data_IF_249009909115
#
_entry.id   IF_249009909115
#
_cell.length_a   1.000
_cell.length_b   1.000
_cell.length_c   1.000
_cell.angle_alpha   90.00
_cell.angle_beta   90.00
_cell.angle_gamma   90.00
#
_symmetry.space_group_name_H-M   'P 1'
#
loop_
_entity.id
_entity.type
_entity.pdbx_description
1 polymer ?
#
# COMPACT_ATOMS: atom_id res chain seq x y z
N UNK A 1 -40.81 -15.82 -32.75
CA UNK A 1 -40.12 -15.71 -31.72
C UNK A 1 -40.02 -13.95 -32.06
N UNK A 2 -40.18 -13.53 -30.58
CA UNK A 2 -39.81 -12.66 -30.36
C UNK A 2 -38.47 -11.96 -29.06
N UNK A 3 -37.66 -11.31 -29.75
CA UNK A 3 -36.67 -10.69 -28.40
C UNK A 3 -37.20 -9.93 -27.93
N UNK A 4 -37.31 -9.89 -26.59
CA UNK A 4 -37.77 -8.43 -25.44
C UNK A 4 -36.21 -8.73 -24.81
N UNK A 5 -36.04 -7.48 -25.19
CA UNK A 5 -34.55 -6.35 -24.85
C UNK A 5 -34.82 -5.95 -23.34
N UNK A 6 -34.05 -6.94 -22.08
CA UNK A 6 -33.95 -6.65 -20.71
C UNK A 6 -33.58 -5.37 -20.74
N UNK A 7 -34.34 -4.47 -20.42
CA UNK A 7 -33.79 -2.91 -19.96
C UNK A 7 -33.52 -3.04 -18.19
N UNK A 8 -32.46 -2.93 -18.13
CA UNK A 8 -31.53 -2.93 -16.88
C UNK A 8 -31.71 -1.90 -16.47
N UNK A 9 -32.79 -1.46 -15.70
CA UNK A 9 -32.89 0.24 -15.02
C UNK A 9 -32.19 0.40 -14.24
N UNK A 10 -30.86 1.08 -14.56
CA UNK A 10 -29.59 1.54 -13.33
C UNK A 10 -30.32 2.71 -12.52
N UNK A 11 -30.71 2.42 -11.14
CA UNK A 11 -31.18 3.42 -10.18
C UNK A 11 -29.84 4.60 -10.16
N UNK A 12 -29.87 5.40 -9.97
CA UNK A 12 -29.22 6.14 -9.66
C UNK A 12 -28.50 6.26 -7.99
N UNK A 13 -27.66 5.20 -7.83
CA UNK A 13 -27.57 5.69 -6.47
C UNK A 13 -26.81 6.76 -5.87
N UNK A 14 -27.70 7.63 -4.94
CA UNK A 14 -27.41 9.54 -4.47
C UNK A 14 -26.29 9.01 -3.05
N UNK A 15 -25.44 8.89 -3.50
CA UNK A 15 -24.56 8.73 -2.52
C UNK A 15 -24.25 9.83 -2.41
N UNK A 16 -24.71 10.45 -0.76
CA UNK A 16 -24.53 11.46 -0.04
C UNK A 16 -22.72 11.77 0.29
N UNK A 17 -21.97 12.52 -0.37
CA UNK A 17 -21.09 12.62 0.05
C UNK A 17 -20.82 13.40 1.06
N UNK A 18 -20.59 13.05 2.35
CA UNK A 18 -20.40 14.09 3.25
C UNK A 18 -20.44 13.41 4.85
N UNK A 19 -18.77 13.39 5.26
CA UNK A 19 -18.97 12.95 7.30
C UNK A 19 -17.32 12.81 7.13
N UNK A 20 -16.84 13.17 7.65
CA UNK A 20 -15.49 13.30 8.29
C UNK A 20 -14.45 11.62 8.10
N UNK A 21 -14.36 11.36 6.58
CA UNK A 21 -13.68 10.40 6.50
C UNK A 21 -12.35 10.63 6.86
N UNK A 22 -11.55 10.35 7.69
CA UNK A 22 -10.74 9.57 8.73
C UNK A 22 -11.25 8.48 7.45
N UNK A 23 -10.83 8.12 6.64
CA UNK A 23 -10.88 7.23 5.80
C UNK A 23 -9.41 6.22 6.91
N UNK A 24 -10.22 5.53 7.76
CA UNK A 24 -9.46 4.17 8.20
C UNK A 24 -9.41 3.75 6.47
N UNK A 25 -9.16 4.34 5.39
CA UNK A 25 -8.49 3.69 3.92
C UNK A 25 -8.03 1.97 4.20
N UNK A 26 -8.58 1.70 3.80
CA UNK A 26 -8.46 -0.15 3.92
C UNK A 26 -7.03 -0.09 4.09
N UNK A 27 -5.80 0.16 4.87
CA UNK A 27 -4.59 0.72 4.45
C UNK A 27 -4.21 -0.56 3.58
N UNK A 28 -3.83 -0.46 1.92
CA UNK A 28 -3.35 -1.42 1.22
C UNK A 28 -2.29 -2.30 2.01
N UNK A 29 -2.28 -3.92 1.48
CA UNK A 29 -1.46 -4.37 2.13
C UNK A 29 0.13 -4.01 1.33
N UNK A 30 0.88 -3.80 2.03
CA UNK A 30 2.39 -3.54 1.48
C UNK A 30 2.75 -5.14 1.30
N UNK A 31 3.32 -5.44 0.50
CA UNK A 31 3.95 -6.84 0.11
C UNK A 31 5.24 -6.48 -0.45
N UNK A 32 6.03 -7.68 -0.66
CA UNK A 32 7.55 -7.90 -1.37
C UNK A 32 7.65 -7.14 -2.20
N UNK A 33 6.24 -7.45 -3.34
CA UNK A 33 6.35 -6.93 -4.80
C UNK A 33 6.60 -5.28 -4.66
N UNK A 34 5.85 -4.41 -4.08
CA UNK A 34 6.23 -2.86 -3.74
C UNK A 34 7.09 -3.08 -3.23
N UNK A 35 7.69 -3.53 -2.20
CA UNK A 35 9.44 -3.22 -1.43
C UNK A 35 10.03 -3.25 -3.19
N UNK A 36 10.28 -4.46 -3.31
CA UNK A 36 10.94 -4.30 -5.09
C UNK A 36 10.70 -2.76 -5.60
N UNK A 37 9.55 -2.46 -6.26
CA UNK A 37 9.01 -1.71 -7.01
C UNK A 37 9.57 -0.31 -6.45
N UNK A 38 10.07 -0.35 -5.65
CA UNK A 38 10.75 0.92 -4.83
C UNK A 38 12.14 0.98 -5.64
N UNK A 39 12.84 -0.15 -4.96
CA UNK A 39 13.83 -0.79 -5.52
C UNK A 39 14.28 -0.74 -6.48
N UNK A 40 13.87 -1.13 -7.57
CA UNK A 40 14.05 -0.72 -9.00
C UNK A 40 13.28 0.19 -9.44
N UNK A 41 13.06 1.22 -8.47
CA UNK A 41 12.44 2.58 -9.46
C UNK A 41 13.51 3.42 -10.04
N UNK A 42 13.42 4.01 -10.81
CA UNK A 42 14.33 4.83 -12.18
C UNK A 42 14.45 6.33 -10.96
N UNK A 43 13.40 6.29 -9.89
CA UNK A 43 13.50 7.51 -8.51
C UNK A 43 15.07 8.00 -8.25
N UNK A 44 15.79 9.25 -7.87
CA UNK A 44 16.62 9.15 -7.17
C UNK A 44 16.83 8.69 -6.32
N UNK A 45 18.17 7.65 -5.83
CA UNK A 45 18.39 7.24 -4.49
C UNK A 45 17.56 7.86 -3.20
N UNK A 46 18.05 8.70 -2.88
CA UNK A 46 17.55 9.26 -1.59
C UNK A 46 15.76 9.25 -1.53
N UNK A 47 14.90 9.61 -2.83
CA UNK A 47 13.76 9.08 -2.79
C UNK A 47 13.19 8.12 -2.64
N UNK A 48 13.88 7.32 -3.08
CA UNK A 48 13.05 5.76 -2.32
C UNK A 48 13.96 5.13 -1.32
N UNK A 49 15.09 5.77 -1.12
CA UNK A 49 15.46 5.47 0.37
C UNK A 49 14.26 6.03 1.59
N UNK A 50 13.92 7.58 1.57
CA UNK A 50 12.61 8.06 2.05
C UNK A 50 11.37 7.45 1.81
N UNK A 51 11.50 6.77 0.98
CA UNK A 51 9.62 5.80 0.43
C UNK A 51 10.36 4.75 1.80
N UNK A 52 10.91 3.86 1.04
CA UNK A 52 11.36 2.36 1.87
C UNK A 52 11.36 2.97 3.77
N UNK A 53 11.64 3.93 4.03
CA UNK A 53 11.65 4.24 5.65
C UNK A 53 10.41 4.46 5.52
N UNK A 54 9.49 5.12 4.63
CA UNK A 54 8.21 5.31 5.32
C UNK A 54 7.43 4.05 5.33
N UNK A 55 7.30 2.94 4.33
CA UNK A 55 6.98 2.16 4.28
C UNK A 55 7.52 1.27 5.45
N UNK A 56 8.58 1.50 6.18
CA UNK A 56 9.23 0.60 7.14
C UNK A 56 8.25 1.59 8.48
N UNK A 57 8.21 2.41 9.04
CA UNK A 57 7.35 2.92 9.67
C UNK A 57 5.93 2.64 9.92
N UNK A 58 5.41 2.37 8.49
CA UNK A 58 4.30 2.03 8.51
C UNK A 58 3.69 0.51 9.11
N UNK A 59 4.55 -0.24 8.32
CA UNK A 59 4.71 -1.67 9.17
C UNK A 59 5.04 -1.97 10.59
N UNK A 60 6.18 -0.64 11.04
CA UNK A 60 6.01 -0.77 12.55
C UNK A 60 4.97 -0.80 13.39
N UNK A 61 4.18 0.48 12.74
CA UNK A 61 2.76 1.15 14.00
C UNK A 61 2.01 0.22 13.77
N UNK A 62 1.39 -0.84 12.22
CA UNK A 62 0.75 -2.12 12.31
C UNK A 62 0.80 -3.28 13.00
N UNK A 63 2.42 -3.49 13.34
CA UNK A 63 2.91 -4.66 13.60
C UNK A 63 2.73 -4.36 15.56
N UNK A 64 2.32 -2.86 15.39
CA UNK A 64 2.16 -2.88 17.14
C UNK A 64 0.44 -3.08 17.31
N UNK A 65 0.08 -2.21 16.58
CA UNK A 65 -1.43 -2.64 16.34
C UNK A 65 -2.52 -3.94 16.57
N UNK A 66 -1.74 -5.04 15.51
CA UNK A 66 -3.15 -5.74 15.34
C UNK A 66 -2.71 -7.27 14.82
N UNK A 67 -0.76 -7.09 14.60
CA UNK A 67 -0.09 -8.73 13.82
C UNK A 67 1.20 -8.70 14.86
N UNK A 68 1.37 -8.38 15.58
CA UNK A 68 2.86 -9.07 16.39
C UNK A 68 3.73 -9.16 15.24
N UNK A 69 4.37 -9.94 15.48
CA UNK A 69 5.55 -10.17 15.02
C UNK A 69 5.67 -10.84 13.19
N UNK A 70 4.66 -10.74 12.89
CA UNK A 70 4.21 -11.50 11.69
C UNK A 70 4.31 -10.25 10.50
N UNK A 71 4.52 -9.24 10.78
CA UNK A 71 5.16 -8.12 9.56
C UNK A 71 6.94 -8.01 9.54
N UNK A 72 7.15 -8.99 10.80
CA UNK A 72 8.91 -8.59 10.65
C UNK A 72 9.63 -9.47 9.55
N UNK A 73 8.58 -10.26 8.86
CA UNK A 73 9.54 -10.85 7.16
C UNK A 73 9.61 -9.58 6.26
N UNK A 74 8.78 -8.48 6.09
CA UNK A 74 8.62 -7.40 5.32
C UNK A 74 9.10 -6.49 5.62
N UNK A 75 9.42 -6.03 7.30
CA UNK A 75 9.97 -5.42 7.90
C UNK A 75 11.99 -5.68 7.44
N UNK A 76 12.08 -6.75 7.14
CA UNK A 76 13.51 -6.90 7.48
C UNK A 76 13.76 -6.78 5.35
N UNK A 77 12.74 -7.35 4.88
CA UNK A 77 13.09 -7.09 3.08
C UNK A 77 13.26 -5.74 2.86
N UNK A 78 12.56 -4.75 4.02
CA UNK A 78 12.56 -3.07 3.66
C UNK A 78 14.06 -2.85 4.19
N UNK A 79 14.68 -3.19 4.96
CA UNK A 79 16.20 -3.16 5.93
C UNK A 79 17.14 -3.49 4.54
N UNK A 80 16.53 -4.63 3.98
CA UNK A 80 17.62 -4.91 3.43
C UNK A 80 18.04 -4.02 1.62
N UNK A 81 16.49 -3.78 1.17
CA UNK A 81 16.71 -3.02 0.31
C UNK A 81 17.02 -1.48 0.46
N UNK A 82 17.37 -0.77 1.78
CA UNK A 82 17.74 0.54 2.23
C UNK A 82 19.11 -0.17 2.32
N UNK A 83 19.62 -1.04 2.95
CA UNK A 83 21.01 -1.55 2.92
C UNK A 83 21.86 -1.36 1.82
N UNK A 84 21.41 -2.08 0.55
CA UNK A 84 21.40 -2.33 -1.37
C UNK A 84 21.74 -0.79 -1.71
N UNK A 85 21.01 0.09 -0.90
CA UNK A 85 20.87 1.77 -1.78
C UNK A 85 22.13 2.97 -0.65
N UNK A 86 22.00 2.29 0.26
CA UNK A 86 23.41 3.13 1.06
C UNK A 86 24.15 2.03 2.01
N UNK A 87 24.91 1.82 0.77
CA UNK A 87 26.47 0.80 0.94
C UNK A 87 27.23 1.66 2.03
N UNK A 88 27.33 1.09 2.99
CA UNK A 88 28.17 1.87 4.00
C UNK A 88 29.60 2.20 3.49
N UNK A 89 29.97 3.14 3.46
CA UNK A 89 31.43 3.30 2.89
C UNK A 89 31.82 3.75 4.10
#
# INVERSE_FOLDING_TARGET
>A
MPIEKNSSFIDPVDVQIGGDADTDGIAQTLTADDINAVLMSPKPVDERLETLKSMRSELEARSHADFGNDMAPLINDIDAAIDQLSPRI
#
